data_IF_605218057275
#
_entry.id   IF_605218057275
#
_cell.length_a   1.000
_cell.length_b   1.000
_cell.length_c   1.000
_cell.angle_alpha   90.00
_cell.angle_beta   90.00
_cell.angle_gamma   90.00
#
_symmetry.space_group_name_H-M   'P 1'
#
loop_
_entity.id
_entity.type
_entity.pdbx_description
1 polymer ?
#
# COMPACT_ATOMS: atom_id res chain seq x y z
N UNK A 1 30.58 -23.64 -0.30
CA UNK A 1 29.88 -23.44 -1.47
C UNK A 1 30.31 -21.94 -1.56
N UNK A 2 31.41 -21.22 -2.79
CA UNK A 2 31.53 -19.73 -2.47
C UNK A 2 30.62 -18.87 -2.71
N UNK A 3 30.14 -17.99 -1.93
CA UNK A 3 28.82 -16.93 -2.03
C UNK A 3 29.57 -15.81 -3.08
N UNK A 4 28.75 -15.87 -3.97
CA UNK A 4 29.42 -14.57 -4.66
C UNK A 4 28.10 -13.41 -4.18
N UNK A 5 29.18 -12.65 -3.44
CA UNK A 5 28.70 -11.63 -3.11
C UNK A 5 28.51 -10.30 -4.02
N UNK A 6 27.46 -9.69 -4.63
CA UNK A 6 27.20 -8.32 -5.71
C UNK A 6 27.53 -7.38 -5.04
N UNK A 7 28.89 -6.68 -5.81
CA UNK A 7 29.34 -5.74 -5.69
C UNK A 7 28.44 -4.24 -5.81
N UNK A 8 27.85 -4.24 -7.09
CA UNK A 8 26.64 -3.49 -7.72
C UNK A 8 25.86 -3.96 -8.23
N UNK A 9 24.57 -3.37 -8.04
CA UNK A 9 23.31 -3.99 -8.59
C UNK A 9 22.03 -2.82 -9.87
N UNK A 10 22.14 -2.88 -11.02
CA UNK A 10 21.55 -1.95 -11.70
C UNK A 10 20.45 -3.28 -12.25
N UNK A 11 18.94 -2.04 -11.69
CA UNK A 11 17.92 -2.88 -11.91
C UNK A 11 17.01 -1.65 -12.98
N UNK A 12 15.86 -1.78 -13.88
CA UNK A 12 14.94 -1.60 -14.55
C UNK A 12 13.91 -2.12 -14.43
N UNK A 13 12.36 -1.22 -14.15
CA UNK A 13 11.51 -1.68 -14.01
C UNK A 13 10.55 -0.61 -14.75
N UNK A 14 9.47 -0.99 -15.49
CA UNK A 14 8.45 0.07 -15.80
C UNK A 14 7.39 -0.65 -15.28
N UNK A 15 6.82 0.77 -14.31
CA UNK A 15 5.13 -0.02 -14.13
C UNK A 15 4.07 1.15 -14.57
N UNK A 16 3.13 0.49 -15.00
CA UNK A 16 2.00 1.46 -14.86
C UNK A 16 1.07 2.25 -13.81
N UNK A 17 0.80 3.04 -14.12
CA UNK A 17 -0.02 3.73 -13.49
C UNK A 17 -1.34 3.01 -12.71
N UNK A 18 -1.58 1.98 -13.53
CA UNK A 18 -2.82 1.01 -12.52
C UNK A 18 -2.31 -0.10 -11.76
N UNK A 19 -0.76 -0.16 -12.38
CA UNK A 19 0.28 -1.40 -10.99
C UNK A 19 0.84 -0.76 -10.36
N UNK A 20 0.80 0.70 -10.05
CA UNK A 20 1.41 1.29 -8.76
C UNK A 20 0.03 1.67 -7.88
N UNK A 21 -1.38 2.40 -8.08
CA UNK A 21 -2.19 2.05 -7.56
C UNK A 21 -2.66 0.75 -7.14
N UNK A 22 -2.96 -0.26 -7.79
CA UNK A 22 -2.70 -1.30 -7.02
C UNK A 22 -2.17 -1.66 -5.78
N UNK A 23 -0.97 -1.49 -6.12
CA UNK A 23 0.36 -1.73 -5.03
C UNK A 23 0.14 -0.58 -3.65
N UNK A 24 -0.25 0.39 -3.79
CA UNK A 24 -0.55 1.24 -2.88
C UNK A 24 -1.97 0.84 -1.55
N UNK A 25 -2.78 0.36 -3.09
CA UNK A 25 -4.08 -0.30 -2.35
C UNK A 25 -3.76 -1.06 -1.34
N UNK A 26 -2.78 -2.50 -1.76
CA UNK A 26 -2.58 -3.41 -0.82
C UNK A 26 -1.88 -2.91 0.35
N UNK A 27 -0.93 -1.68 0.20
CA UNK A 27 -0.06 -1.65 1.37
C UNK A 27 -1.00 -1.23 2.34
N UNK A 28 -1.53 -0.13 1.85
CA UNK A 28 -2.53 0.42 3.18
C UNK A 28 -3.54 -0.63 3.55
N UNK A 29 -4.16 -1.50 2.67
CA UNK A 29 -4.85 -2.49 3.20
C UNK A 29 -4.25 -3.42 4.35
N UNK A 30 -2.70 -3.60 4.27
CA UNK A 30 -2.09 -4.51 4.78
C UNK A 30 -2.45 -3.90 6.09
N UNK A 31 -1.99 -2.61 6.13
CA UNK A 31 -1.42 -1.79 7.44
C UNK A 31 -2.60 -1.61 8.45
N UNK A 32 -4.05 -1.53 7.71
CA UNK A 32 -4.99 -1.45 8.30
C UNK A 32 -5.79 -2.93 8.76
N UNK A 33 -5.25 -4.17 8.64
CA UNK A 33 -5.50 -5.30 8.47
C UNK A 33 -6.74 -5.37 7.40
N UNK A 34 -7.25 -5.03 6.71
CA UNK A 34 -8.07 -4.97 5.30
C UNK A 34 -7.99 -6.17 4.80
N UNK A 35 -6.57 -7.22 4.44
CA UNK A 35 -6.45 -8.22 3.90
C UNK A 35 -6.56 -9.16 4.35
N UNK A 36 -7.25 -10.53 3.83
CA UNK A 36 -7.59 -11.42 4.18
C UNK A 36 -6.02 -12.90 3.95
N UNK A 37 -5.78 -13.91 4.43
CA UNK A 37 -4.99 -14.96 4.51
C UNK A 37 -4.16 -15.02 2.69
N UNK A 38 -5.34 -15.03 2.01
CA UNK A 38 -5.13 -15.11 0.59
C UNK A 38 -4.27 -13.95 0.08
N UNK A 39 -4.63 -12.79 0.79
CA UNK A 39 -3.82 -11.66 0.18
C UNK A 39 -5.05 -10.53 -0.64
N UNK A 40 -6.05 -11.27 -0.35
CA UNK A 40 -7.23 -9.96 -1.13
C UNK A 40 -8.01 -9.22 -0.07
N UNK A 41 -8.66 -7.89 -0.47
CA UNK A 41 -9.47 -7.24 0.63
C UNK A 41 -10.49 -8.21 0.96
N UNK A 42 -10.78 -8.00 2.31
CA UNK A 42 -11.84 -8.75 3.29
C UNK A 42 -13.22 -8.14 2.33
N UNK A 43 -14.12 -9.47 2.62
CA UNK A 43 -15.88 -9.04 1.74
C UNK A 43 -16.13 -7.48 2.46
N UNK A 44 -16.43 -6.64 1.16
CA UNK A 44 -16.98 -5.45 1.47
C UNK A 44 -16.12 -4.25 1.86
N UNK A 45 -14.99 -4.71 1.27
CA UNK A 45 -14.08 -3.52 1.43
C UNK A 45 -13.97 -2.93 -0.02
N UNK A 46 -14.02 -1.26 -0.19
CA UNK A 46 -13.19 -1.01 -1.54
C UNK A 46 -12.66 0.23 -0.99
N UNK A 47 -11.21 -0.21 -1.94
CA UNK A 47 -9.96 1.12 -2.19
C UNK A 47 -10.40 2.01 -3.68
N UNK A 48 -9.97 3.02 -3.39
CA UNK A 48 -10.18 4.14 -4.60
C UNK A 48 -9.06 5.15 -4.30
N UNK A 49 -8.00 4.70 -5.39
CA UNK A 49 -6.55 5.66 -5.53
C UNK A 49 -6.13 6.30 -6.59
N UNK A 50 -6.50 7.93 -5.76
CA UNK A 50 -6.65 8.99 -6.42
C UNK A 50 -5.43 9.49 -7.23
N UNK A 51 -4.65 10.02 -8.11
CA UNK A 51 -3.69 11.04 -7.76
C UNK A 51 -4.07 12.38 -8.08
N UNK A 52 -2.96 12.70 -6.93
CA UNK A 52 -3.34 14.01 -6.46
C UNK A 52 -2.83 15.47 -7.54
N UNK A 53 -4.10 16.55 -7.68
CA UNK A 53 -4.13 17.26 -8.72
C UNK A 53 -2.85 18.49 -8.57
N UNK A 54 -2.08 19.20 -9.98
CA UNK A 54 -0.73 19.67 -9.58
C UNK A 54 0.70 18.75 -9.42
N UNK A 55 1.68 19.69 -9.28
CA UNK A 55 2.89 19.98 -9.49
C UNK A 55 3.82 19.15 -7.87
N UNK A 56 3.23 19.29 -6.99
CA UNK A 56 3.82 18.33 -5.76
C UNK A 56 3.64 16.77 -5.75
N UNK A 57 2.84 16.59 -6.87
CA UNK A 57 2.08 14.88 -7.05
C UNK A 57 1.68 13.89 -5.80
N UNK A 58 1.76 12.96 -5.82
CA UNK A 58 1.02 12.46 -4.18
C UNK A 58 -0.16 11.85 -4.96
N UNK A 59 -0.62 10.53 -3.65
CA UNK A 59 -2.02 9.98 -3.76
C UNK A 59 -2.81 9.70 -2.70
N UNK A 60 -3.95 9.95 -2.69
CA UNK A 60 -4.91 9.91 -1.70
C UNK A 60 -5.66 8.53 -1.96
N UNK A 61 -5.78 8.01 -0.94
CA UNK A 61 -6.57 6.42 -1.11
C UNK A 61 -7.63 6.64 -0.17
N UNK A 62 -8.64 6.22 -0.52
CA UNK A 62 -9.57 6.25 0.40
C UNK A 62 -10.00 4.62 0.71
N UNK A 63 -10.21 4.42 1.95
CA UNK A 63 -10.95 2.82 1.99
C UNK A 63 -12.06 2.76 2.77
N UNK A 64 -12.50 1.98 2.11
CA UNK A 64 -14.20 2.25 2.87
C UNK A 64 -14.74 0.36 3.18
N UNK A 65 -15.42 0.34 3.87
CA UNK A 65 -15.81 -0.94 4.31
C UNK A 65 -16.19 -1.54 5.55
N UNK A 66 -16.64 -2.46 5.96
CA UNK A 66 -16.68 -3.20 7.14
C UNK A 66 -15.34 -2.80 8.06
N UNK A 67 -14.79 -2.29 9.34
CA UNK A 67 -14.06 -2.54 9.93
C UNK A 67 -13.20 -3.80 10.15
N UNK A 68 -12.67 -4.33 9.96
CA UNK A 68 -11.24 -5.09 10.10
C UNK A 68 -11.18 -5.59 11.77
N UNK A 69 -11.28 -6.87 12.02
CA UNK A 69 -11.37 -7.18 13.51
C UNK A 69 -9.99 -7.08 14.41
N UNK A 70 -9.26 -6.38 13.96
CA UNK A 70 -8.44 -5.66 13.96
C UNK A 70 -7.29 -4.70 13.40
N UNK A 71 -7.99 -3.55 13.82
CA UNK A 71 -7.61 -2.31 12.93
C UNK A 71 -6.29 -1.63 13.92
N UNK A 72 -5.16 -1.63 13.19
CA UNK A 72 -3.99 -1.32 13.38
C UNK A 72 -4.14 0.44 13.33
N UNK A 73 -4.50 1.14 13.66
CA UNK A 73 -4.25 2.60 13.56
C UNK A 73 -3.05 3.06 13.97
N UNK A 74 -2.13 3.64 13.16
CA UNK A 74 -0.54 4.13 14.03
C UNK A 74 -1.55 5.24 15.29
N UNK A 75 -0.75 4.50 16.88
CA UNK A 75 -1.07 6.21 17.90
C UNK A 75 -0.71 7.24 17.19
N UNK A 76 -2.15 8.21 16.99
CA UNK A 76 -1.90 9.48 16.79
C UNK A 76 -0.31 10.09 17.65
N UNK A 77 0.58 10.81 17.04
CA UNK A 77 1.60 11.73 17.76
C UNK A 77 0.71 12.61 18.79
N UNK A 78 0.58 12.56 20.27
CA UNK A 78 -0.20 13.68 20.84
C UNK A 78 0.93 14.65 20.87
N UNK A 79 1.12 15.85 19.55
CA UNK A 79 1.24 17.08 19.46
C UNK A 79 0.82 17.99 21.13
N UNK A 80 1.61 17.78 21.89
CA UNK A 80 1.35 18.59 23.25
C UNK A 80 2.06 19.70 22.83
#
# INVERSE_FOLDING_TARGET
>A
MKLITPDTISFRAQVTEEELRARMATEVLEQIGGLGPDGKPLPGIKTRVLRGDGRKGGYTIDVTGPAPARLYLPRGEDNG
#
